data_IF_747164025434
#
_entry.id   IF_747164025434
#
_cell.length_a   1.000
_cell.length_b   1.000
_cell.length_c   1.000
_cell.angle_alpha   90.00
_cell.angle_beta   90.00
_cell.angle_gamma   90.00
#
_symmetry.space_group_name_H-M   'P 1'
#
loop_
_entity.id
_entity.type
_entity.pdbx_description
1 polymer ?
#
# COMPACT_ATOMS: atom_id res chain seq x y z
N UNK A 1 17.51 -2.77 -6.48
CA UNK A 1 16.11 -3.33 -6.50
C UNK A 1 15.17 -1.76 -6.64
N UNK A 2 13.57 -1.82 -6.89
CA UNK A 2 13.12 -0.93 -6.81
C UNK A 2 11.60 -1.01 -5.93
N UNK A 3 12.30 0.18 -4.82
CA UNK A 3 10.93 -0.39 -3.38
C UNK A 3 9.51 0.73 -4.34
N UNK A 4 8.61 0.58 -3.80
CA UNK A 4 7.39 1.11 -4.15
C UNK A 4 6.46 1.86 -2.68
N UNK A 5 6.46 2.78 -2.56
CA UNK A 5 5.76 3.48 -1.59
C UNK A 5 4.30 3.28 -0.94
N UNK A 6 3.96 3.04 0.07
CA UNK A 6 2.70 2.85 0.78
C UNK A 6 2.14 4.61 0.56
N UNK A 7 0.91 5.22 1.28
CA UNK A 7 0.52 6.33 1.58
C UNK A 7 1.15 6.84 2.92
N UNK A 8 0.94 8.26 2.50
CA UNK A 8 1.58 9.29 3.98
C UNK A 8 3.02 9.88 3.86
N UNK A 9 3.78 9.91 2.61
CA UNK A 9 5.15 9.96 1.83
C UNK A 9 4.76 11.09 1.36
N UNK A 10 3.67 11.83 1.28
CA UNK A 10 3.65 13.43 0.75
C UNK A 10 4.57 14.51 2.09
N UNK A 11 4.21 13.93 3.02
CA UNK A 11 5.05 14.75 3.83
C UNK A 11 6.14 14.98 3.29
N UNK A 12 7.09 14.32 2.92
CA UNK A 12 8.44 14.22 2.39
C UNK A 12 8.57 15.60 1.21
N UNK A 13 7.54 15.32 0.74
CA UNK A 13 7.32 16.45 -0.61
C UNK A 13 7.62 17.97 -0.14
N UNK A 14 6.27 17.76 0.92
CA UNK A 14 6.38 19.12 1.59
C UNK A 14 7.74 20.31 1.98
N UNK A 15 8.51 19.29 2.48
CA UNK A 15 9.66 19.80 2.92
C UNK A 15 10.89 19.99 2.14
N UNK A 16 11.07 19.07 0.98
CA UNK A 16 12.14 19.32 0.21
C UNK A 16 11.58 19.76 -1.85
N UNK A 17 10.22 20.16 -1.67
CA UNK A 17 9.73 20.55 -3.21
C UNK A 17 9.99 20.07 -4.21
N UNK A 18 10.47 18.79 -4.38
CA UNK A 18 11.12 17.90 -5.48
C UNK A 18 11.01 16.45 -5.29
N UNK A 19 10.28 15.75 -6.34
CA UNK A 19 9.70 13.91 -6.06
C UNK A 19 11.53 13.33 -6.46
N UNK A 20 12.27 13.79 -6.87
CA UNK A 20 13.38 12.67 -6.81
C UNK A 20 13.84 13.33 -5.75
N UNK A 21 14.33 14.30 -5.23
CA UNK A 21 14.68 14.28 -3.59
C UNK A 21 14.07 13.03 -2.55
N UNK A 22 12.60 12.92 -2.43
CA UNK A 22 11.76 12.31 -1.85
C UNK A 22 12.30 11.03 -2.06
N UNK A 23 12.57 10.58 -3.49
CA UNK A 23 13.03 9.03 -3.95
C UNK A 23 14.26 8.43 -3.45
N UNK A 24 15.21 9.84 -3.59
CA UNK A 24 16.43 9.76 -3.02
C UNK A 24 16.11 9.21 -1.72
N UNK A 25 15.59 10.35 -0.95
CA UNK A 25 15.68 9.91 0.89
C UNK A 25 14.63 9.02 1.09
N UNK A 26 13.74 8.01 0.97
CA UNK A 26 12.97 6.73 0.89
C UNK A 26 14.24 5.87 0.33
N UNK A 27 14.88 6.14 -0.62
CA UNK A 27 16.10 4.97 -1.21
C UNK A 27 16.87 4.42 -0.36
N UNK A 28 17.81 5.97 0.42
CA UNK A 28 18.15 5.65 1.18
C UNK A 28 17.98 4.73 2.52
N UNK A 29 16.59 5.44 3.43
CA UNK A 29 16.12 4.80 4.31
C UNK A 29 15.77 3.27 4.41
N UNK A 30 15.49 2.79 3.06
CA UNK A 30 15.18 1.96 2.74
C UNK A 30 16.29 0.87 2.79
N UNK A 31 17.46 1.58 1.78
CA UNK A 31 19.00 0.54 1.75
C UNK A 31 19.61 0.58 3.33
N UNK A 32 19.40 1.23 4.09
CA UNK A 32 19.58 1.44 5.34
C UNK A 32 18.87 0.23 6.26
N UNK A 33 17.62 0.36 6.03
CA UNK A 33 16.86 -0.43 6.48
C UNK A 33 17.00 -2.35 6.35
N UNK A 34 17.29 -2.52 4.68
CA UNK A 34 17.38 -3.61 4.77
C UNK A 34 18.66 -4.52 4.69
N UNK A 35 19.90 -3.43 4.92
CA UNK A 35 21.41 -3.72 5.92
C UNK A 35 22.05 -4.88 4.99
N UNK A 36 21.66 -5.29 4.03
CA UNK A 36 23.01 -6.26 3.27
C UNK A 36 23.80 -5.72 2.06
N UNK A 37 24.92 -5.81 2.76
CA UNK A 37 26.07 -5.41 1.54
C UNK A 37 25.96 -5.93 0.12
N UNK A 38 25.86 -4.59 -0.63
CA UNK A 38 26.12 -5.15 -2.33
C UNK A 38 24.58 -5.34 -3.00
N UNK A 39 23.66 -5.15 -1.69
CA UNK A 39 22.41 -3.98 -2.43
C UNK A 39 21.99 -2.97 -1.84
N UNK A 40 20.86 -2.44 -3.24
CA UNK A 40 20.22 -1.49 -2.70
C UNK A 40 19.07 -1.43 -3.36
N UNK A 41 18.43 -0.14 -2.63
CA UNK A 41 16.98 -0.07 -2.87
C UNK A 41 16.69 1.11 -3.48
N UNK A 42 16.42 0.77 -4.88
CA UNK A 42 15.90 2.65 -5.42
C UNK A 42 14.48 2.88 -4.82
N UNK A 43 13.76 4.24 -5.00
CA UNK A 43 12.04 4.30 -4.75
C UNK A 43 11.68 4.93 -5.69
N UNK A 44 10.37 4.12 -5.86
CA UNK A 44 9.30 4.89 -7.17
C UNK A 44 8.53 5.30 -6.00
N UNK A 45 8.30 7.16 -6.29
CA UNK A 45 7.54 8.55 -5.60
C UNK A 45 6.72 8.72 -6.27
N UNK A 46 5.23 8.67 -5.65
CA UNK A 46 3.94 9.26 -6.71
C UNK A 46 3.12 9.91 -5.43
N UNK A 47 3.43 10.07 -4.35
CA UNK A 47 2.40 10.50 -2.67
C UNK A 47 2.16 12.17 -3.65
N UNK A 48 2.80 12.94 -4.24
CA UNK A 48 2.50 14.33 -4.75
C UNK A 48 1.60 14.21 -5.86
N UNK A 49 0.77 12.86 -6.64
CA UNK A 49 0.10 12.77 -7.55
C UNK A 49 -1.25 12.34 -6.77
N UNK A 50 -1.59 11.94 -5.62
CA UNK A 50 -2.63 11.73 -4.83
C UNK A 50 -2.86 12.81 -3.33
N UNK A 51 -2.27 13.61 -3.24
CA UNK A 51 -2.27 14.83 -2.24
C UNK A 51 -3.08 15.37 -3.08
N UNK A 52 -4.04 15.87 -2.14
CA UNK A 52 -5.54 17.01 -2.18
C UNK A 52 -5.44 18.55 -1.53
N UNK A 53 -4.23 18.50 -1.59
CA UNK A 53 -3.92 20.16 -0.60
C UNK A 53 -5.36 20.09 0.75
N UNK A 54 -5.69 18.86 1.35
CA UNK A 54 -6.69 19.42 2.32
C UNK A 54 -6.09 19.96 3.62
N UNK A 55 -6.99 21.11 4.26
CA UNK A 55 -6.34 21.49 5.84
C UNK A 55 -5.93 20.71 6.88
N UNK A 56 -5.41 20.80 7.74
CA UNK A 56 -4.63 19.89 8.68
C UNK A 56 -6.24 19.15 9.59
N UNK A 57 -7.01 20.60 9.93
CA UNK A 57 -8.04 20.07 10.86
C UNK A 57 -8.98 19.05 9.91
N UNK A 58 -8.89 19.32 8.61
CA UNK A 58 -9.93 18.07 7.66
C UNK A 58 -9.34 16.65 7.46
N UNK A 59 -8.07 16.85 8.02
CA UNK A 59 -6.94 15.68 7.91
C UNK A 59 -7.61 14.72 8.64
N UNK A 60 -7.76 14.55 9.92
CA UNK A 60 -8.28 14.31 11.23
C UNK A 60 -9.96 13.63 11.19
N UNK A 61 -10.52 14.59 11.01
CA UNK A 61 -12.12 14.01 11.40
C UNK A 61 -12.68 12.93 10.46
N UNK A 62 -12.67 11.74 10.65
CA UNK A 62 -13.71 11.06 10.25
C UNK A 62 -14.69 11.28 8.94
N UNK A 63 -15.04 12.42 9.05
CA UNK A 63 -16.92 12.93 8.51
C UNK A 63 -16.34 14.00 7.42
N UNK A 64 -14.95 14.49 7.35
CA UNK A 64 -14.81 14.95 6.09
C UNK A 64 -14.00 14.18 5.32
N UNK A 65 -14.26 13.11 5.21
CA UNK A 65 -14.00 12.47 4.52
C UNK A 65 -14.74 12.68 3.34
N UNK A 66 -14.56 12.27 1.52
CA UNK A 66 -15.59 12.12 0.73
C UNK A 66 -16.35 11.04 0.80
N UNK A 67 -17.88 10.85 0.76
CA UNK A 67 -18.67 9.56 0.92
C UNK A 67 -18.15 8.36 0.72
N UNK A 68 -17.48 7.92 -0.61
CA UNK A 68 -16.67 6.93 -0.87
C UNK A 68 -15.80 6.63 0.20
N UNK A 69 -14.87 7.21 0.49
CA UNK A 69 -13.95 7.10 1.72
C UNK A 69 -14.16 6.92 3.23
N UNK A 70 -16.10 7.35 3.20
CA UNK A 70 -16.43 6.94 4.53
C UNK A 70 -16.92 5.81 4.27
N UNK A 71 -17.51 5.04 3.21
CA UNK A 71 -18.07 3.58 3.34
C UNK A 71 -16.59 2.79 3.13
N UNK A 72 -15.90 3.18 2.66
CA UNK A 72 -14.03 2.27 2.72
C UNK A 72 -13.70 2.51 4.71
N UNK A 73 -13.66 3.53 5.04
CA UNK A 73 -13.24 3.47 6.40
C UNK A 73 -14.25 2.57 7.48
N UNK A 74 -15.86 2.47 7.16
CA UNK A 74 -17.01 1.62 7.23
C UNK A 74 -16.68 0.37 6.95
N UNK A 75 -16.29 0.15 5.94
CA UNK A 75 -16.32 -1.93 5.21
C UNK A 75 -14.89 -1.92 5.65
N UNK A 76 -14.07 -1.77 5.81
CA UNK A 76 -12.40 -1.86 6.48
C UNK A 76 -12.76 -2.28 7.67
N UNK A 77 -13.42 -1.31 8.86
CA UNK A 77 -13.68 -1.65 10.00
C UNK A 77 -14.40 -2.80 10.23
N UNK A 78 -15.64 -2.84 9.56
CA UNK A 78 -16.66 -4.24 9.37
C UNK A 78 -15.72 -5.55 9.18
N UNK A 79 -15.08 -5.52 8.45
CA UNK A 79 -13.90 -6.31 8.22
C UNK A 79 -12.76 -7.08 9.13
N UNK A 80 -12.74 -5.66 9.86
CA UNK A 80 -11.69 -6.38 11.53
C UNK A 80 -12.58 -6.61 12.78
N UNK A 81 -13.82 -6.57 12.08
CA UNK A 81 -15.16 -6.84 13.56
C UNK A 81 -15.42 -8.01 13.66
N UNK A 82 -14.79 -8.99 12.78
CA UNK A 82 -15.00 -10.45 12.91
C UNK A 82 -16.51 -10.84 12.33
N UNK A 83 -17.14 -10.28 11.84
CA UNK A 83 -18.76 -10.19 12.10
C UNK A 83 -19.62 -9.70 12.48
N UNK A 84 -19.24 -8.75 13.45
CA UNK A 84 -20.19 -7.45 13.58
C UNK A 84 -20.12 -6.45 12.54
N UNK A 85 -21.31 -5.80 12.63
CA UNK A 85 -21.40 -4.70 11.72
C UNK A 85 -21.34 -3.70 12.58
N UNK A 86 -21.12 -1.88 12.10
CA UNK A 86 -21.45 -1.07 12.67
C UNK A 86 -23.22 -0.98 12.40
N UNK A 87 -23.89 -0.05 13.43
CA UNK A 87 -24.81 -0.10 13.72
C UNK A 87 -25.24 0.53 12.35
N UNK A 88 -26.56 0.55 12.03
CA UNK A 88 -27.67 1.16 11.30
C UNK A 88 -27.55 3.06 11.29
N UNK A 89 -27.59 3.75 10.42
CA UNK A 89 -27.85 5.29 10.79
C UNK A 89 -27.24 6.30 9.60
N UNK A 90 -27.13 7.37 10.12
CA UNK A 90 -26.70 8.40 9.18
C UNK A 90 -25.21 7.92 8.72
N UNK A 91 -24.80 8.33 7.43
CA UNK A 91 -23.47 7.82 7.24
C UNK A 91 -22.46 8.64 8.14
N UNK A 92 -22.66 9.99 8.60
CA UNK A 92 -21.60 10.53 9.44
C UNK A 92 -21.59 10.19 10.65
N UNK A 93 -22.57 9.50 10.89
CA UNK A 93 -22.51 8.90 12.64
C UNK A 93 -21.88 7.61 12.39
N UNK A 94 -22.05 6.87 11.37
CA UNK A 94 -21.20 5.53 11.35
C UNK A 94 -19.95 5.32 10.88
N UNK A 95 -19.68 6.35 10.01
CA UNK A 95 -18.26 6.99 9.88
C UNK A 95 -17.46 7.11 10.95
N UNK A 96 -18.44 7.94 11.74
CA UNK A 96 -17.61 8.59 13.15
C UNK A 96 -17.72 6.84 14.36
N UNK A 97 -18.70 6.14 14.54
CA UNK A 97 -18.42 4.84 15.26
C UNK A 97 -17.77 3.91 14.72
N UNK A 98 -17.42 4.09 13.20
CA UNK A 98 -15.84 3.53 12.74
C UNK A 98 -15.06 3.48 13.11
N UNK A 99 -14.75 4.42 13.50
CA UNK A 99 -13.11 5.69 13.81
C UNK A 99 -13.18 5.65 15.06
N UNK A 100 -13.98 5.71 15.83
CA UNK A 100 -14.03 5.32 17.40
C UNK A 100 -13.52 3.86 17.73
N UNK A 101 -14.27 2.94 16.88
CA UNK A 101 -13.90 1.82 17.81
C UNK A 101 -12.41 1.15 17.05
N UNK A 102 -11.88 1.75 16.22
CA UNK A 102 -10.59 1.64 15.52
C UNK A 102 -9.77 2.45 16.47
N UNK A 103 -10.13 3.52 17.13
CA UNK A 103 -9.75 4.37 18.42
C UNK A 103 -9.28 3.32 19.81
N UNK A 104 -10.83 2.36 19.88
CA UNK A 104 -10.83 1.84 20.78
C UNK A 104 -10.48 0.63 21.04
N UNK A 105 -10.30 -0.19 19.68
CA UNK A 105 -9.38 -1.33 19.36
C UNK A 105 -7.38 -1.26 19.27
N UNK A 106 -7.41 -0.25 18.37
CA UNK A 106 -5.81 -0.06 18.28
C UNK A 106 -5.22 1.45 18.48
N UNK A 107 -6.37 2.44 18.96
CA UNK A 107 -5.63 3.77 19.84
C UNK A 107 -5.38 4.55 18.28
N UNK A 108 -5.61 6.08 19.10
CA UNK A 108 -5.55 6.85 17.95
C UNK A 108 -4.89 7.18 16.91
N UNK A 109 -3.30 6.73 17.24
CA UNK A 109 -2.41 6.65 15.82
C UNK A 109 -2.64 5.90 14.56
N UNK A 110 -3.33 4.60 15.12
CA UNK A 110 -4.14 3.52 14.20
C UNK A 110 -5.24 4.22 13.26
N UNK A 111 -6.10 5.29 14.12
CA UNK A 111 -7.17 6.24 13.63
C UNK A 111 -6.67 6.73 12.79
N UNK A 112 -6.24 7.77 13.11
CA UNK A 112 -5.55 8.39 12.10
C UNK A 112 -4.41 8.01 10.88
N UNK A 113 -3.78 6.94 10.62
CA UNK A 113 -3.62 6.18 9.58
C UNK A 113 -4.84 5.50 9.29
N UNK A 114 -6.01 5.18 9.36
CA UNK A 114 -6.85 4.81 8.71
C UNK A 114 -7.52 5.90 8.11
N UNK A 115 -7.94 7.05 8.74
CA UNK A 115 -8.64 8.08 8.08
C UNK A 115 -7.59 8.53 6.64
N UNK A 116 -6.32 8.83 6.95
CA UNK A 116 -5.01 9.13 5.71
C UNK A 116 -5.33 7.60 4.77
N UNK A 117 -5.31 6.83 5.24
CA UNK A 117 -5.59 5.38 4.26
C UNK A 117 -6.51 5.60 3.33
N UNK A 118 -7.88 5.59 4.04
CA UNK A 118 -9.34 5.81 3.25
C UNK A 118 -9.27 6.87 2.00
N UNK A 119 -8.74 7.65 2.68
CA UNK A 119 -8.34 8.93 1.54
C UNK A 119 -7.48 8.59 0.42
N UNK A 120 -6.17 8.47 0.79
CA UNK A 120 -5.44 7.95 -0.83
C UNK A 120 -5.81 6.68 -1.36
N UNK A 121 -6.35 6.39 -0.88
CA UNK A 121 -7.03 4.73 -1.79
C UNK A 121 -8.21 4.99 -2.31
N UNK A 122 -9.02 5.93 -1.48
CA UNK A 122 -10.50 6.73 -2.63
C UNK A 122 -9.97 7.53 -3.76
N UNK A 123 -8.95 8.18 -3.31
CA UNK A 123 -8.42 9.20 -4.43
C UNK A 123 -7.50 9.02 -5.67
N UNK A 124 -7.01 7.24 -4.71
CA UNK A 124 -6.07 6.48 -6.20
C UNK A 124 -7.72 5.94 -7.18
N UNK A 125 -8.21 5.34 -6.07
CA UNK A 125 -9.58 3.94 -7.20
C UNK A 125 -10.76 4.69 -7.16
N UNK A 126 -11.23 5.57 -6.79
CA UNK A 126 -12.54 6.29 -7.19
C UNK A 126 -13.08 6.61 -8.56
N UNK A 127 -12.03 6.66 -9.92
CA UNK A 127 -12.40 6.91 -10.80
C UNK A 127 -11.36 5.78 -12.11
N UNK A 128 -11.74 5.14 -12.49
CA UNK A 128 -10.92 4.53 -13.80
C UNK A 128 -10.00 5.29 -14.19
N UNK A 129 -10.36 6.51 -15.22
CA UNK A 129 -9.63 7.54 -15.75
C UNK A 129 -9.35 8.36 -15.42
N UNK A 130 -8.98 8.14 -13.70
CA UNK A 130 -8.20 9.44 -12.99
C UNK A 130 -7.24 9.81 -13.58
N UNK A 131 -7.20 11.29 -13.55
CA UNK A 131 -5.58 11.55 -14.33
C UNK A 131 -4.54 11.41 -12.94
N UNK A 132 -4.76 11.36 -12.02
CA UNK A 132 -4.28 11.43 -10.62
C UNK A 132 -3.86 9.59 -10.39
N UNK A 133 -4.84 8.73 -10.82
CA UNK A 133 -4.09 6.70 -11.05
C UNK A 133 -3.29 7.09 -12.17
N UNK A 134 -3.93 6.80 -13.13
CA UNK A 134 -2.54 7.42 -14.23
C UNK A 134 -1.34 7.93 -14.26
N UNK A 135 -1.37 9.01 -13.27
CA UNK A 135 0.14 10.03 -13.47
C UNK A 135 0.72 9.10 -11.90
N UNK A 136 0.36 8.39 -10.90
CA UNK A 136 0.49 7.41 -9.98
C UNK A 136 1.12 5.97 -10.98
N UNK A 137 0.63 5.81 -12.05
CA UNK A 137 0.86 4.09 -12.70
C UNK A 137 2.28 5.31 -13.29
N UNK A 138 2.28 6.01 -13.83
CA UNK A 138 3.31 6.28 -14.33
C UNK A 138 4.69 6.58 -13.99
N UNK A 139 4.30 7.32 -13.12
CA UNK A 139 5.27 7.62 -12.22
C UNK A 139 6.14 6.21 -11.57
N UNK A 140 5.56 4.90 -11.04
CA UNK A 140 6.07 3.94 -11.17
C UNK A 140 6.57 3.55 -12.59
N UNK A 141 6.04 3.10 -13.44
CA UNK A 141 6.58 2.72 -14.48
C UNK A 141 7.68 3.60 -15.02
N UNK A 142 7.71 4.55 -15.31
CA UNK A 142 9.14 5.11 -15.36
C UNK A 142 10.36 5.36 -14.60
N UNK A 143 9.69 4.57 -13.35
CA UNK A 143 10.75 4.59 -12.03
C UNK A 143 11.38 3.20 -12.44
N UNK A 144 10.47 2.29 -13.09
CA UNK A 144 11.22 0.50 -13.75
C UNK A 144 11.71 1.06 -14.65
N UNK A 145 11.62 1.48 -16.03
CA UNK A 145 12.26 1.80 -17.14
C UNK A 145 13.79 2.43 -16.78
N UNK A 146 13.84 3.20 -16.01
CA UNK A 146 14.78 3.84 -15.79
C UNK A 146 16.05 3.06 -14.86
N UNK A 147 15.21 2.05 -13.83
CA UNK A 147 16.51 1.16 -13.02
C UNK A 147 16.51 0.03 -13.35
N UNK A 148 15.72 -0.53 -14.47
CA UNK A 148 15.38 -1.88 -15.24
C UNK A 148 15.44 -3.28 -14.06
N UNK A 149 14.82 -3.05 -12.73
CA UNK A 149 14.83 -3.31 -11.47
C UNK A 149 14.39 -4.92 -11.66
N UNK A 150 15.23 -6.14 -11.39
CA UNK A 150 14.91 -7.22 -11.26
C UNK A 150 13.81 -7.88 -9.92
N UNK A 151 14.05 -7.35 -9.45
CA UNK A 151 13.26 -7.12 -7.39
C UNK A 151 12.39 -5.97 -7.69
N UNK A 152 11.10 -5.98 -7.69
CA UNK A 152 10.31 -4.80 -6.95
C UNK A 152 9.63 -5.26 -5.65
N UNK A 153 9.47 -4.48 -4.43
CA UNK A 153 9.40 -4.63 -3.62
C UNK A 153 7.83 -3.13 -3.37
N UNK A 154 6.56 -3.74 -3.02
CA UNK A 154 5.68 -2.71 -3.18
C UNK A 154 5.39 -2.97 -1.92
N UNK A 155 5.29 -1.40 -0.86
CA UNK A 155 4.41 -1.61 0.72
C UNK A 155 3.00 -1.23 0.31
N UNK A 156 1.87 -1.67 0.98
CA UNK A 156 0.74 -0.99 0.93
C UNK A 156 -0.30 -0.55 -0.11
N UNK A 157 -0.70 0.97 0.11
CA UNK A 157 -0.89 0.91 -1.14
C UNK A 157 0.22 1.07 -2.64
N UNK A 158 1.58 0.86 -2.19
CA UNK A 158 2.27 0.89 -3.50
C UNK A 158 2.35 -0.95 -4.01
N UNK A 159 1.60 -1.63 -3.27
CA UNK A 159 1.32 -3.04 -4.30
C UNK A 159 0.27 -2.78 -5.48
N UNK A 160 -0.85 -2.13 -4.69
CA UNK A 160 -2.06 -1.61 -5.82
C UNK A 160 -1.53 -0.92 -7.13
N UNK A 161 -0.80 -0.17 -6.86
CA UNK A 161 -0.52 0.77 -7.93
C UNK A 161 0.70 0.33 -8.84
N UNK A 162 1.59 -1.06 -8.27
CA UNK A 162 2.14 -1.39 -8.87
C UNK A 162 2.09 -2.41 -9.93
N UNK A 163 0.62 -2.87 -9.66
CA UNK A 163 -0.08 -4.19 -10.47
C UNK A 163 -0.51 -4.26 -11.03
N UNK A 164 -1.56 -2.64 -10.93
CA UNK A 164 -1.65 -1.94 -12.23
C UNK A 164 -1.19 -1.64 -13.04
N UNK A 165 0.40 -0.38 -12.79
CA UNK A 165 1.16 -0.28 -13.45
C UNK A 165 1.79 -1.57 -14.22
N UNK A 166 2.26 -2.64 -13.84
CA UNK A 166 2.88 -3.84 -14.43
C UNK A 166 1.94 -4.58 -15.58
N UNK A 167 0.64 -4.08 -15.51
CA UNK A 167 -0.94 -4.79 -16.11
C UNK A 167 -0.83 -3.50 -17.85
N UNK A 168 -0.66 -2.47 -17.33
CA UNK A 168 -0.50 -1.55 -17.99
C UNK A 168 0.83 -1.68 -18.62
N UNK A 169 2.13 -2.21 -18.39
CA UNK A 169 3.04 -2.02 -19.19
C UNK A 169 3.83 -3.15 -18.71
N UNK A 170 3.02 -4.30 -19.74
CA UNK A 170 3.53 -5.68 -19.99
C UNK A 170 4.41 -6.25 -20.33
N UNK A 171 5.48 -5.39 -21.03
CA UNK A 171 6.74 -5.16 -21.72
C UNK A 171 7.87 -5.26 -20.04
N UNK A 172 7.75 -5.32 -19.53
CA UNK A 172 8.56 -4.98 -17.83
C UNK A 172 8.90 -6.55 -17.51
N UNK A 173 10.44 -7.19 -17.62
CA UNK A 173 10.69 -8.22 -16.82
C UNK A 173 11.03 -7.85 -15.52
N UNK A 174 10.05 -8.53 -14.64
CA UNK A 174 10.17 -8.63 -13.09
C UNK A 174 10.82 -10.20 -13.18
N UNK A 175 12.17 -10.35 -12.22
CA UNK A 175 12.67 -11.77 -12.05
C UNK A 175 11.45 -12.03 -10.82
N UNK A 176 11.53 -11.13 -9.42
CA UNK A 176 10.68 -11.26 -8.42
C UNK A 176 10.05 -9.71 -7.82
N UNK A 177 8.83 -10.27 -7.76
CA UNK A 177 7.34 -9.30 -7.51
C UNK A 177 7.44 -9.23 -5.55
N UNK A 178 7.86 -8.41 -4.88
CA UNK A 178 7.25 -9.16 -2.94
C UNK A 178 6.30 -7.80 -2.69
N UNK A 179 4.92 -8.10 -2.56
CA UNK A 179 4.07 -7.45 -1.90
C UNK A 179 4.54 -7.25 -0.38
N UNK A 180 4.20 -6.28 0.45
CA UNK A 180 4.85 -6.49 2.03
C UNK A 180 3.51 -5.50 2.31
N UNK A 181 2.64 -6.10 3.40
CA UNK A 181 1.34 -5.24 3.93
C UNK A 181 0.34 -5.04 3.10
N UNK A 182 0.18 -6.01 2.09
CA UNK A 182 -0.82 -5.53 0.94
C UNK A 182 -2.37 -5.51 0.85
N UNK A 183 -3.29 -4.44 0.71
CA UNK A 183 -4.29 -4.84 0.55
C UNK A 183 -5.20 -4.79 -0.68
N UNK A 184 -4.43 -5.33 -1.44
CA UNK A 184 -4.53 -5.79 -2.74
C UNK A 184 -5.74 -6.52 -3.20
N UNK A 185 -5.77 -7.63 -2.61
CA UNK A 185 -7.22 -8.35 -2.03
C UNK A 185 -8.13 -7.92 -0.90
N UNK A 186 -8.24 -6.59 -0.36
CA UNK A 186 -9.27 -6.56 0.52
C UNK A 186 -10.99 -5.94 0.01
N UNK A 187 -11.49 -7.25 0.01
CA UNK A 187 -12.93 -7.38 -0.40
C UNK A 187 -13.82 -6.25 -0.61
N UNK A 188 -14.45 -5.78 -1.45
CA UNK A 188 -15.48 -5.10 -1.34
C UNK A 188 -15.05 -3.36 -1.88
N UNK A 189 -13.65 -3.38 -2.12
CA UNK A 189 -12.86 -1.67 -1.22
C UNK A 189 -12.04 -1.60 -2.63
N UNK A 190 -10.95 -2.39 -2.76
CA UNK A 190 -9.53 -2.29 -3.54
C UNK A 190 -10.15 -3.65 -4.97
N UNK A 191 -9.70 -5.01 -4.33
CA UNK A 191 -10.37 -6.27 -5.50
C UNK A 191 -11.36 -5.73 -6.31
N UNK A 192 -12.49 -5.14 -6.07
CA UNK A 192 -13.41 -4.89 -7.22
C UNK A 192 -12.84 -3.60 -8.03
N UNK A 193 -11.68 -2.94 -7.90
CA UNK A 193 -11.92 -1.89 -8.71
C UNK A 193 -10.59 -1.68 -9.13
N UNK A 194 -9.84 -2.84 -8.85
CA UNK A 194 -8.39 -2.95 -9.86
C UNK A 194 -8.74 -2.95 -11.10
N UNK A 195 -7.57 -2.54 -12.08
CA UNK A 195 -7.29 -2.65 -13.14
C UNK A 195 -6.34 -3.35 -13.58
N UNK A 196 -6.49 -4.13 -14.11
CA UNK A 196 -7.80 -5.43 -14.83
C UNK A 196 -7.96 -6.12 -13.76
N UNK A 197 -9.37 -6.06 -13.18
CA UNK A 197 -9.70 -7.42 -12.24
C UNK A 197 -10.17 -8.81 -12.99
N UNK A 198 -8.50 -9.05 -13.12
CA UNK A 198 -8.48 -10.46 -13.99
C UNK A 198 -8.08 -11.40 -12.61
N UNK A 199 -7.63 -10.80 -11.41
CA UNK A 199 -7.16 -12.10 -10.35
C UNK A 199 -5.98 -12.91 -10.81
N UNK A 200 -5.18 -12.00 -12.00
CA UNK A 200 -4.03 -12.98 -12.49
C UNK A 200 -2.70 -12.36 -11.59
N UNK A 201 -1.43 -12.66 -12.46
CA UNK A 201 -0.90 -12.42 -12.15
C UNK A 201 -0.32 -11.37 -13.16
N UNK A 202 0.58 -10.42 -13.07
CA UNK A 202 1.11 -9.23 -13.90
C UNK A 202 2.12 -10.33 -14.81
N UNK A 203 1.75 -9.98 -16.16
CA UNK A 203 2.64 -10.14 -17.30
C UNK A 203 3.87 -10.31 -16.95
N UNK A 204 5.42 -11.17 -17.43
CA UNK A 204 6.34 -10.77 -16.87
C UNK A 204 7.10 -10.77 -15.38
N UNK A 205 5.79 -11.16 -14.70
CA UNK A 205 6.50 -11.34 -13.61
C UNK A 205 6.60 -12.98 -13.03
N UNK A 206 8.08 -13.37 -12.94
CA UNK A 206 8.32 -14.61 -12.81
C UNK A 206 7.86 -15.03 -10.97
N UNK A 207 8.38 -14.23 -10.33
CA UNK A 207 7.94 -14.91 -9.08
C UNK A 207 7.14 -13.55 -7.86
N UNK A 208 5.93 -14.08 -7.95
CA UNK A 208 5.18 -13.21 -7.05
C UNK A 208 4.97 -13.76 -5.36
N UNK A 209 5.76 -12.99 -4.22
CA UNK A 209 5.62 -13.79 -3.22
C UNK A 209 5.63 -12.26 -2.47
N UNK A 210 3.97 -12.60 -1.34
CA UNK A 210 2.93 -11.67 -0.59
C UNK A 210 4.05 -12.48 0.65
N UNK A 211 3.85 -11.09 1.87
CA UNK A 211 4.57 -10.84 2.91
C UNK A 211 3.76 -9.97 3.73
N UNK A 212 3.14 -10.51 4.93
CA UNK A 212 1.75 -9.71 6.00
C UNK A 212 2.85 -9.74 7.33
N UNK A 213 3.12 -8.68 7.91
CA UNK A 213 3.24 -9.24 9.36
C UNK A 213 1.52 -9.44 10.17
N UNK A 214 1.64 -10.44 11.19
CA UNK A 214 0.53 -10.84 11.75
C UNK A 214 -0.48 -9.57 12.15
N UNK A 215 0.27 -8.85 12.56
CA UNK A 215 -0.88 -7.54 13.34
C UNK A 215 -1.16 -6.49 12.47
N UNK A 216 -0.57 -6.99 10.98
CA UNK A 216 -1.52 -5.58 10.11
C UNK A 216 -2.52 -6.25 9.16
N UNK A 217 -2.97 -4.68 10.18
CA UNK A 217 -5.12 -4.45 9.97
C UNK A 217 -5.30 -4.12 8.59
N UNK A 218 -3.95 -3.84 7.40
CA UNK A 218 -4.05 -3.22 6.27
C UNK A 218 -4.32 -4.18 5.47
N UNK A 219 -3.46 -5.59 5.57
CA UNK A 219 -2.96 -7.08 4.67
C UNK A 219 -4.23 -7.47 4.85
N UNK A 220 -5.29 -7.55 4.12
CA UNK A 220 -6.49 -7.95 4.85
C UNK A 220 -7.03 -8.75 2.57
N UNK A 221 -6.99 -10.01 2.89
CA UNK A 221 -7.72 -10.74 4.06
C UNK A 221 -6.89 -11.57 4.45
N UNK A 222 -6.97 -11.52 6.17
CA UNK A 222 -6.38 -12.39 6.86
C UNK A 222 -6.10 -13.72 6.27
N UNK A 223 -5.14 -14.45 5.56
CA UNK A 223 -5.15 -15.36 4.84
C UNK A 223 -4.48 -15.00 3.47
N UNK A 224 -4.08 -14.26 3.37
CA UNK A 224 -3.26 -13.52 1.81
C UNK A 224 -3.84 -13.51 1.10
N UNK A 225 -2.98 -13.33 -0.28
CA UNK A 225 -3.71 -12.51 -1.45
C UNK A 225 -3.55 -14.19 -2.06
N UNK A 226 -3.09 -15.29 -2.24
CA UNK A 226 -2.91 -16.39 -2.93
C UNK A 226 -4.37 -16.95 -3.58
N UNK A 227 -5.29 -16.79 -2.42
CA UNK A 227 -6.51 -17.14 -2.79
C UNK A 227 -7.73 -16.16 -3.32
N UNK A 228 -7.01 -15.12 -3.83
CA UNK A 228 -7.17 -14.04 -4.81
C UNK A 228 -7.04 -13.74 -6.34
N UNK A 229 -5.33 -14.13 -6.30
CA UNK A 229 -4.49 -13.98 -7.28
C UNK A 229 -3.81 -15.08 -8.24
N UNK A 230 -3.96 -15.25 -9.18
CA UNK A 230 -3.56 -16.62 -10.08
C UNK A 230 -2.07 -16.01 -10.31
N UNK A 231 -1.06 -16.81 -9.50
CA UNK A 231 0.16 -16.44 -9.58
C UNK A 231 1.17 -16.16 -8.08
N UNK A 232 0.43 -16.12 -7.08
CA UNK A 232 0.89 -15.76 -5.75
C UNK A 232 1.68 -16.97 -5.49
N UNK A 233 2.87 -17.20 -5.26
CA UNK A 233 3.57 -18.27 -4.91
C UNK A 233 3.35 -18.80 -3.83
N UNK A 234 3.37 -17.28 -2.82
CA UNK A 234 3.68 -17.66 -1.31
C UNK A 234 2.55 -16.50 -0.43
N UNK A 235 2.30 -17.10 0.58
CA UNK A 235 1.68 -15.30 1.64
C UNK A 235 2.63 -16.40 3.10
N UNK A 236 3.70 -15.12 3.00
CA UNK A 236 4.57 -15.31 4.37
C UNK A 236 3.77 -14.58 5.22
N UNK A 237 4.09 -15.56 6.58
CA UNK A 237 3.47 -13.91 7.54
C UNK A 237 5.28 -14.22 8.61
N UNK A 238 5.10 -12.84 9.26
CA UNK A 238 6.30 -12.24 9.69
C UNK A 238 5.75 -11.58 10.66
N UNK A 239 7.05 -11.70 11.82
CA UNK A 239 6.50 -10.42 13.34
C UNK A 239 7.30 -9.24 12.88
N UNK A 240 7.07 -8.18 12.31
CA UNK A 240 8.12 -7.05 12.48
C UNK A 240 8.05 -6.38 13.70
N UNK A 241 8.11 -6.64 14.79
CA UNK A 241 8.47 -6.49 16.27
C UNK A 241 8.14 -5.06 16.57
N UNK A 242 7.52 -4.38 15.67
CA UNK A 242 7.21 -2.34 16.71
C UNK A 242 6.14 -2.25 16.69
N UNK A 243 5.98 -1.44 17.50
CA UNK A 243 4.52 -0.48 17.97
C UNK A 243 4.10 -0.19 16.52
N UNK A 244 4.78 0.03 15.45
CA UNK A 244 4.11 0.44 14.10
C UNK A 244 4.28 -0.92 13.03
N UNK A 245 2.56 -1.72 13.25
CA UNK A 245 2.50 -2.73 12.20
C UNK A 245 2.34 -2.63 10.72
N UNK A 246 2.65 -1.24 10.65
CA UNK A 246 2.71 -1.02 9.18
C UNK A 246 3.49 -0.47 8.07
N UNK A 247 4.84 -0.05 8.45
CA UNK A 247 6.02 0.46 7.82
C UNK A 247 6.93 -0.60 6.88
N UNK A 248 7.28 -0.07 5.96
CA UNK A 248 7.98 -0.57 4.61
C UNK A 248 9.39 -0.99 5.39
N UNK A 249 9.76 0.09 6.50
CA UNK A 249 11.19 0.11 7.07
C UNK A 249 11.47 -1.13 8.33
N UNK A 250 10.47 -1.86 8.85
CA UNK A 250 10.40 -2.97 9.70
C UNK A 250 9.71 -3.84 8.85
N UNK A 251 9.13 -3.70 7.78
CA UNK A 251 9.28 -5.41 6.73
C UNK A 251 10.62 -5.86 6.31
N UNK A 252 11.75 -4.33 6.17
CA UNK A 252 13.04 -4.96 5.19
C UNK A 252 13.89 -4.80 6.14
N UNK A 253 13.84 -4.64 7.91
CA UNK A 253 14.45 -4.96 8.85
C UNK A 253 14.62 -6.29 8.86
N UNK A 254 13.21 -7.30 8.93
CA UNK A 254 13.01 -8.31 8.94
C UNK A 254 13.99 -9.12 8.34
N UNK A 255 14.88 -10.17 9.02
CA UNK A 255 15.46 -11.17 8.34
C UNK A 255 15.24 -12.09 7.30
N UNK A 256 13.99 -12.36 7.50
CA UNK A 256 13.24 -13.18 6.01
C UNK A 256 12.74 -12.60 4.94
N UNK A 257 12.54 -11.08 5.75
CA UNK A 257 12.27 -10.57 4.27
C UNK A 257 13.39 -10.53 3.60
N UNK A 258 14.56 -9.57 4.47
CA UNK A 258 15.83 -9.18 4.04
C UNK A 258 16.93 -10.38 3.14
N UNK A 259 16.59 -11.48 3.51
CA UNK A 259 16.85 -12.91 3.01
C UNK A 259 16.06 -13.02 1.62
N UNK A 260 14.89 -12.84 1.79
CA UNK A 260 14.12 -12.98 0.34
C UNK A 260 14.29 -12.26 -0.67
N UNK A 261 14.90 -11.19 -0.60
CA UNK A 261 14.97 -9.58 -1.11
C UNK A 261 16.23 -10.01 -2.45
N UNK A 262 17.77 -10.72 -1.25
CA UNK A 262 18.62 -10.46 -1.47
C UNK A 262 18.90 -11.51 -2.14
N UNK A 263 18.85 -13.23 -1.97
CA UNK A 263 18.87 -14.54 -2.21
C UNK A 263 18.87 -14.43 -3.85
N UNK A 264 18.29 -13.92 -4.76
CA UNK A 264 18.08 -14.49 -6.08
C UNK A 264 19.32 -13.81 -6.69
N UNK A 265 20.71 -14.27 -7.19
CA UNK A 265 21.60 -13.50 -7.77
C UNK A 265 21.72 -14.12 -9.24
#
# INVERSE_FOLDING_TARGET
MLGVHGIGNYKYFKRTGSPDSVAALLASEWTAALGKDGFSIEAAYYAHHLHRGTAQSDQDDPGMLEPEAQQLLIGWTEQLMSGQSIPQGPLTARVRQAAEWMTRRFGTTARLFAIAFCREVHTYLSKPDSARRAAARRAVADAIARTQPKVIVAHSLGSVVTYETLWAHPDHDIDLWVTVGSPLAMPTIILPRLEPATGGAPPRVRHWINVADVGDIVAIPRGGLRGHFDGVEKDLEVVIHDVDFHRMVNYLRNADVAALLTNRR
#
